data_IF_542530368377
#
_entry.id   IF_542530368377
#
_cell.length_a   1.000
_cell.length_b   1.000
_cell.length_c   1.000
_cell.angle_alpha   90.00
_cell.angle_beta   90.00
_cell.angle_gamma   90.00
#
_symmetry.space_group_name_H-M   'P 1'
#
loop_
_entity.id
_entity.type
_entity.pdbx_description
1 polymer ?
#
# COMPACT_ATOMS: atom_id res chain seq x y z
N UNK A 1 -0.10 -13.82 35.31
CA UNK A 1 -0.13 -15.20 34.36
C UNK A 1 1.05 -15.35 33.18
N UNK A 2 1.82 -15.92 34.19
CA UNK A 2 2.93 -16.72 33.69
C UNK A 2 2.89 -17.47 32.23
N UNK A 3 3.20 -17.20 30.89
CA UNK A 3 2.84 -18.15 30.17
C UNK A 3 4.21 -18.85 30.10
N UNK A 4 4.36 -20.15 30.98
CA UNK A 4 5.12 -20.93 30.92
C UNK A 4 5.20 -22.12 29.75
N UNK A 5 6.93 -21.63 29.02
CA UNK A 5 6.71 -22.54 27.67
C UNK A 5 6.88 -24.05 28.01
N UNK A 6 6.03 -24.69 27.44
CA UNK A 6 4.89 -26.22 27.49
C UNK A 6 6.08 -26.69 26.48
N UNK A 7 7.06 -28.31 26.96
CA UNK A 7 7.55 -29.12 26.55
C UNK A 7 6.86 -29.07 24.92
N UNK A 8 5.61 -29.18 24.32
CA UNK A 8 5.19 -29.36 23.16
C UNK A 8 5.64 -28.13 22.12
N UNK A 9 5.39 -26.97 23.40
CA UNK A 9 5.87 -25.42 22.36
C UNK A 9 7.54 -25.63 21.55
N UNK A 10 8.16 -26.09 22.34
CA UNK A 10 9.64 -26.21 21.61
C UNK A 10 9.65 -27.36 20.58
N UNK A 11 8.49 -28.43 20.55
CA UNK A 11 8.96 -29.65 19.81
C UNK A 11 8.10 -29.24 18.54
N UNK A 12 7.56 -28.18 18.24
CA UNK A 12 6.38 -27.41 17.23
C UNK A 12 7.82 -26.17 16.44
N UNK A 13 9.01 -26.48 17.44
CA UNK A 13 9.84 -25.18 17.03
C UNK A 13 10.64 -26.14 15.88
N UNK A 14 11.14 -27.42 16.47
CA UNK A 14 12.09 -28.23 15.36
C UNK A 14 11.66 -28.75 14.57
N UNK A 15 9.88 -28.81 14.29
CA UNK A 15 9.70 -29.64 12.90
C UNK A 15 9.69 -28.87 11.44
N UNK A 16 10.30 -29.05 10.74
CA UNK A 16 10.35 -28.79 9.46
C UNK A 16 9.08 -27.91 8.91
N UNK A 17 9.69 -26.69 8.31
CA UNK A 17 8.41 -25.88 7.42
C UNK A 17 7.94 -27.05 6.65
N UNK A 18 6.33 -27.03 5.97
CA UNK A 18 5.64 -27.46 5.15
C UNK A 18 5.85 -26.49 4.00
N UNK A 19 6.35 -26.45 2.44
CA UNK A 19 6.15 -26.16 1.82
C UNK A 19 4.89 -25.56 1.13
N UNK A 20 3.96 -25.60 1.91
CA UNK A 20 2.86 -24.40 1.87
C UNK A 20 3.06 -23.56 2.80
N UNK A 21 3.76 -23.96 4.13
CA UNK A 21 3.88 -22.64 4.80
C UNK A 21 4.54 -21.98 4.69
N UNK A 22 5.77 -22.03 3.68
CA UNK A 22 7.08 -21.78 3.32
C UNK A 22 6.10 -20.81 1.87
N UNK A 23 5.36 -21.17 1.57
CA UNK A 23 4.65 -20.01 -0.02
C UNK A 23 3.98 -19.19 0.86
N UNK A 24 3.04 -19.44 2.03
CA UNK A 24 2.48 -18.32 2.81
C UNK A 24 3.24 -17.48 3.23
N UNK A 25 4.62 -18.05 3.88
CA UNK A 25 5.15 -16.90 4.22
C UNK A 25 6.07 -16.01 2.88
N UNK A 26 6.81 -16.76 2.00
CA UNK A 26 6.97 -15.89 0.89
C UNK A 26 6.16 -14.93 0.13
N UNK A 27 4.64 -15.25 0.24
CA UNK A 27 3.53 -13.94 -0.60
C UNK A 27 3.15 -12.96 0.54
N UNK A 28 3.43 -13.62 2.09
CA UNK A 28 2.94 -12.16 2.92
C UNK A 28 4.22 -11.31 2.71
N UNK A 29 5.67 -11.84 2.77
CA UNK A 29 6.65 -10.67 2.47
C UNK A 29 6.84 -10.10 1.01
N UNK A 30 7.09 -8.83 1.00
CA UNK A 30 7.63 -7.81 0.37
C UNK A 30 8.82 -7.83 -0.20
N UNK A 31 9.49 -8.56 -1.30
CA UNK A 31 10.91 -7.83 -1.98
C UNK A 31 11.33 -6.75 -2.18
N UNK A 32 12.16 -6.55 -1.72
CA UNK A 32 12.85 -5.11 -2.15
C UNK A 32 13.38 -5.15 -3.39
N UNK A 33 13.63 -4.46 -3.96
CA UNK A 33 14.54 -5.00 -5.27
C UNK A 33 15.87 -3.72 -4.97
N UNK A 34 16.62 -4.63 -5.11
CA UNK A 34 18.27 -4.27 -4.96
C UNK A 34 18.88 -3.71 -6.27
N UNK A 35 18.88 -2.23 -6.77
CA UNK A 35 19.08 -2.18 -7.96
C UNK A 35 20.80 -1.45 -7.60
N UNK A 36 21.34 -1.48 -8.78
CA UNK A 36 22.69 -0.58 -9.06
C UNK A 36 22.81 0.87 -8.89
N UNK A 37 23.53 1.44 -8.45
CA UNK A 37 23.40 3.29 -8.31
C UNK A 37 23.48 3.66 -9.84
N UNK A 38 23.69 3.49 -10.49
CA UNK A 38 23.67 3.88 -12.08
C UNK A 38 21.59 3.53 -12.62
N UNK A 39 21.15 2.69 -11.79
CA UNK A 39 20.12 2.88 -12.38
C UNK A 39 19.23 3.86 -10.91
N UNK A 40 20.06 3.83 -10.16
CA UNK A 40 18.59 4.29 -9.43
C UNK A 40 18.63 5.67 -9.82
N UNK A 41 20.02 6.30 -10.32
CA UNK A 41 20.00 8.04 -10.58
C UNK A 41 19.42 8.10 -11.53
N UNK A 42 19.51 7.41 -13.16
CA UNK A 42 18.47 7.16 -13.69
C UNK A 42 17.08 7.19 -13.94
N UNK A 43 16.23 6.56 -12.51
CA UNK A 43 14.70 6.18 -12.15
C UNK A 43 14.97 7.73 -11.84
N UNK A 44 15.28 8.35 -10.64
CA UNK A 44 15.49 9.36 -9.89
C UNK A 44 15.22 10.50 -11.13
N UNK A 45 16.19 10.68 -11.85
CA UNK A 45 16.17 11.91 -12.98
C UNK A 45 14.46 11.87 -13.78
N UNK A 46 14.09 10.34 -14.37
CA UNK A 46 12.78 10.33 -14.50
C UNK A 46 11.90 10.86 -14.15
N UNK A 47 11.91 10.08 -12.70
CA UNK A 47 10.47 10.86 -11.52
C UNK A 47 11.02 12.22 -11.11
N UNK A 48 12.02 12.83 -11.33
CA UNK A 48 11.97 14.55 -11.41
C UNK A 48 11.25 15.12 -11.81
N UNK A 49 11.42 14.59 -13.95
CA UNK A 49 10.95 14.94 -14.79
C UNK A 49 9.31 14.35 -14.92
N UNK A 50 8.86 13.49 -14.92
CA UNK A 50 7.35 13.12 -14.27
C UNK A 50 6.55 13.87 -13.14
N UNK A 51 7.25 14.20 -12.41
CA UNK A 51 6.42 15.05 -10.81
C UNK A 51 5.76 16.07 -10.99
N UNK A 52 5.97 17.65 -12.34
CA UNK A 52 5.57 18.09 -13.02
C UNK A 52 4.16 17.75 -13.62
N UNK A 53 4.04 17.22 -14.15
CA UNK A 53 3.14 16.56 -15.47
C UNK A 53 2.13 15.65 -14.17
N UNK A 54 2.10 14.70 -12.80
CA UNK A 54 1.58 14.11 -12.12
C UNK A 54 1.09 15.43 -11.24
N UNK A 55 1.56 16.39 -10.59
CA UNK A 55 0.74 17.40 -10.10
C UNK A 55 -0.42 17.64 -10.66
N UNK A 56 -0.79 17.73 -12.05
CA UNK A 56 -1.44 18.10 -12.98
C UNK A 56 -3.12 17.34 -13.65
N UNK A 57 -2.39 15.41 -13.44
CA UNK A 57 -3.13 14.32 -13.80
C UNK A 57 -3.81 14.38 -12.28
N UNK A 58 -3.50 14.59 -11.07
CA UNK A 58 -3.56 13.88 -9.69
C UNK A 58 -4.42 14.19 -9.09
N UNK A 59 -5.79 14.04 -8.65
CA UNK A 59 -6.63 14.83 -7.72
C UNK A 59 -6.11 15.02 -6.48
N UNK A 60 -6.58 16.36 -6.00
CA UNK A 60 -6.56 17.26 -4.58
C UNK A 60 -6.08 15.86 -4.01
N UNK A 61 -7.27 15.36 -3.90
CA UNK A 61 -7.15 14.09 -2.85
C UNK A 61 -6.61 13.11 -2.33
N UNK A 62 -5.13 12.92 -3.26
CA UNK A 62 -4.22 12.12 -3.38
C UNK A 62 -2.88 12.80 -2.54
N UNK A 63 -2.81 12.53 -1.57
CA UNK A 63 -1.72 13.01 -0.72
C UNK A 63 -0.33 12.39 -0.61
N UNK A 64 -0.58 11.07 -0.72
CA UNK A 64 0.77 10.24 -0.82
C UNK A 64 1.76 10.31 -1.93
N UNK A 65 3.00 10.32 -1.83
CA UNK A 65 4.04 10.32 -2.97
C UNK A 65 3.91 11.36 -3.77
N UNK A 66 3.71 12.79 -3.48
CA UNK A 66 3.75 14.02 -3.52
C UNK A 66 4.73 14.97 -3.13
N UNK A 67 5.20 15.80 -3.70
CA UNK A 67 6.10 16.26 -2.77
C UNK A 67 5.02 17.64 -2.42
N UNK A 68 5.30 18.18 -0.87
CA UNK A 68 4.15 19.22 -0.28
C UNK A 68 2.70 19.01 0.27
N UNK A 69 2.53 17.02 -0.30
CA UNK A 69 1.37 16.65 0.52
C UNK A 69 2.07 16.23 1.79
N UNK A 70 0.81 16.25 2.72
CA UNK A 70 0.89 15.15 3.98
C UNK A 70 0.31 14.20 3.97
N UNK A 71 0.57 13.53 4.62
CA UNK A 71 -0.13 11.66 5.03
C UNK A 71 -1.26 11.95 5.92
N UNK A 72 -1.22 13.41 6.94
CA UNK A 72 -2.12 14.45 7.87
C UNK A 72 -2.84 14.69 6.67
N UNK A 73 -3.13 15.62 5.69
CA UNK A 73 -4.37 15.48 4.84
C UNK A 73 -5.59 14.63 4.28
N UNK A 74 -4.95 13.24 4.29
CA UNK A 74 -5.47 12.01 4.16
C UNK A 74 -6.24 11.87 5.48
N UNK A 75 -5.65 11.82 6.30
CA UNK A 75 -6.19 11.43 7.91
C UNK A 75 -7.50 12.16 8.23
N UNK A 76 -7.15 13.90 7.97
CA UNK A 76 -8.26 14.19 7.86
C UNK A 76 -9.42 14.24 7.11
N UNK A 77 -9.33 14.21 5.96
CA UNK A 77 -10.48 14.07 5.08
C UNK A 77 -10.89 12.75 5.77
N UNK A 78 -10.33 11.13 5.82
CA UNK A 78 -11.33 10.42 6.48
C UNK A 78 -11.63 10.55 7.39
N UNK A 79 -11.36 10.77 8.70
CA UNK A 79 -11.98 11.67 9.94
C UNK A 79 -12.95 12.84 9.68
N UNK A 80 -13.65 13.40 8.39
CA UNK A 80 -14.26 13.93 8.47
C UNK A 80 -15.47 13.34 7.67
N UNK A 81 -14.82 12.58 6.96
CA UNK A 81 -15.65 11.15 6.23
C UNK A 81 -16.76 10.28 7.15
N UNK A 82 -15.60 9.75 8.58
CA UNK A 82 -16.16 9.15 9.03
C UNK A 82 -17.30 9.90 9.92
N UNK A 83 -16.65 10.63 10.40
CA UNK A 83 -18.06 11.96 11.05
C UNK A 83 -19.17 12.27 10.10
N UNK A 84 -19.24 12.53 9.00
CA UNK A 84 -20.37 12.78 7.91
C UNK A 84 -20.80 11.61 8.31
N UNK A 85 -20.75 10.13 7.86
CA UNK A 85 -21.58 9.03 7.92
C UNK A 85 -22.49 8.98 9.21
N UNK A 86 -21.20 8.67 10.27
CA UNK A 86 -21.94 8.84 11.15
C UNK A 86 -23.27 9.64 12.11
N UNK A 87 -23.18 10.94 11.51
CA UNK A 87 -23.91 12.15 12.42
C UNK A 87 -25.06 11.99 10.71
N UNK A 88 -24.98 11.24 9.59
CA UNK A 88 -26.31 11.05 8.81
C UNK A 88 -27.32 10.28 9.09
N UNK A 89 -28.14 10.55 9.92
CA UNK A 89 -28.57 10.02 10.64
C UNK A 89 -30.10 9.25 9.63
N UNK A 90 -30.60 10.51 8.96
CA UNK A 90 -31.75 11.02 8.22
C UNK A 90 -31.69 11.67 6.60
N UNK A 91 -32.52 10.92 6.11
CA UNK A 91 -32.64 10.91 4.59
C UNK A 91 -32.86 9.76 3.82
N UNK A 92 -33.36 10.03 2.28
CA UNK A 92 -33.57 9.37 1.30
C UNK A 92 -32.57 8.23 0.50
N UNK A 93 -31.33 9.56 1.11
CA UNK A 93 -30.20 8.47 0.06
C UNK A 93 -29.13 7.70 1.22
N UNK A 94 -28.38 6.93 0.93
CA UNK A 94 -27.83 6.37 2.26
C UNK A 94 -26.22 6.20 1.71
N UNK A 95 -25.08 7.23 2.08
CA UNK A 95 -24.09 7.15 1.99
C UNK A 95 -23.03 5.50 2.67
N UNK A 96 -21.55 5.14 1.81
CA UNK A 96 -21.13 4.63 2.21
C UNK A 96 -19.30 4.71 1.81
N UNK A 97 -18.91 4.47 2.94
CA UNK A 97 -17.28 4.90 2.54
C UNK A 97 -16.63 3.08 2.24
N UNK A 98 -15.94 3.35 1.21
CA UNK A 98 -15.24 1.71 0.95
C UNK A 98 -13.76 2.49 0.91
N UNK A 99 -13.31 1.56 1.78
CA UNK A 99 -11.55 1.46 1.72
C UNK A 99 -11.06 0.20 0.73
N UNK A 100 -10.67 0.59 0.05
CA UNK A 100 -9.98 -0.09 -1.28
C UNK A 100 -8.32 -0.51 -0.65
N UNK A 101 -7.82 -1.37 -0.78
CA UNK A 101 -6.64 -1.88 -0.37
C UNK A 101 -5.87 -3.08 -1.85
N UNK A 102 -4.80 -2.17 -2.09
CA UNK A 102 -3.84 -3.03 -3.24
C UNK A 102 -3.03 -3.87 -2.79
N UNK A 103 -3.34 -5.50 -3.20
CA UNK A 103 -1.87 -6.60 -2.35
C UNK A 103 -0.89 -6.17 -3.62
N UNK A 104 0.41 -5.95 -3.18
CA UNK A 104 1.61 -6.28 -4.35
C UNK A 104 1.32 -4.81 -5.44
N UNK A 105 0.85 -4.04 -5.25
CA UNK A 105 0.37 -2.51 -6.51
C UNK A 105 1.63 -2.76 -7.31
N UNK A 106 2.63 -2.35 -6.60
CA UNK A 106 3.90 -2.46 -7.30
C UNK A 106 4.22 -3.52 -8.63
N UNK A 107 4.15 -4.94 -8.07
CA UNK A 107 4.26 -6.38 -8.83
C UNK A 107 3.14 -6.62 -10.04
N UNK A 108 2.18 -6.04 -9.41
CA UNK A 108 0.65 -6.20 -10.45
C UNK A 108 0.68 -5.39 -11.36
N UNK A 109 1.21 -4.35 -11.55
CA UNK A 109 0.95 -2.90 -12.92
C UNK A 109 1.49 -4.14 -14.31
N UNK A 110 0.64 -4.06 -15.29
CA UNK A 110 0.65 -4.70 -15.99
C UNK A 110 1.81 -3.07 -17.20
N UNK A 111 2.38 -4.06 -17.80
CA UNK A 111 3.48 -3.03 -18.69
C UNK A 111 2.71 -2.51 -20.10
N UNK A 112 1.23 -3.63 -20.51
CA UNK A 112 0.79 -2.63 -21.94
C UNK A 112 0.17 -1.05 -20.97
N UNK A 113 -1.01 -1.26 -19.82
CA UNK A 113 -1.23 -0.60 -19.18
C UNK A 113 -0.88 0.31 -18.96
N UNK A 114 0.82 0.62 -18.48
CA UNK A 114 1.75 1.83 -17.92
C UNK A 114 2.31 2.11 -19.67
N UNK A 115 2.00 1.71 -20.35
CA UNK A 115 2.75 2.03 -22.15
C UNK A 115 1.24 2.67 -22.19
N UNK A 116 0.21 2.68 -22.45
CA UNK A 116 -1.04 3.38 -22.73
C UNK A 116 -1.32 4.68 -22.32
N UNK A 117 -0.78 4.49 -21.15
CA UNK A 117 -1.16 5.43 -19.75
C UNK A 117 0.43 7.12 -19.96
N UNK A 118 1.60 6.16 -20.64
CA UNK A 118 2.83 7.17 -20.37
C UNK A 118 2.52 7.52 -22.23
N UNK A 119 1.69 7.11 -23.40
CA UNK A 119 2.19 7.16 -24.43
C UNK A 119 1.07 8.75 -24.72
#
# INVERSE_FOLDING_TARGET
MTAKVSTKMNEVLIQPFTTEEVKCAIFRCTLISLCNITYKIASKVLANRLNPILSIVISESQSAFLPGRLITDNVLVAYELNHYLAHKTWGSIGHVALKLDLSKACDLVEWSFLESVLT
#
